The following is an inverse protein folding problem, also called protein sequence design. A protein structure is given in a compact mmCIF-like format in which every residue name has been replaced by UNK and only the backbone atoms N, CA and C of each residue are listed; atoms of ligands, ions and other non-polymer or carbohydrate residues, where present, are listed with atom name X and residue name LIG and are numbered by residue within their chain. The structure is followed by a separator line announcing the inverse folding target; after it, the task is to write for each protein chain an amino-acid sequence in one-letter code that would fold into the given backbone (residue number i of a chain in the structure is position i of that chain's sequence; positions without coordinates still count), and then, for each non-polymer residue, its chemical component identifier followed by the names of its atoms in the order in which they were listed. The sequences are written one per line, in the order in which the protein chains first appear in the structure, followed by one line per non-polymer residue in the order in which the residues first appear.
data_IF_441504024259
#
_entry.id   IF_441504024259
#
_cell.length_a   1.000
_cell.length_b   1.000
_cell.length_c   1.000
_cell.angle_alpha   90.00
_cell.angle_beta   90.00
_cell.angle_gamma   90.00
#
_symmetry.space_group_name_H-M   'P 1'
#
loop_
_entity.id
_entity.type
_entity.pdbx_description
1 polymer ?
#
# COMPACT_ATOMS: atom_id res chain seq x y z
N UNK A 1 15.14 -3.60 -9.67
CA UNK A 1 14.89 -2.48 -8.58
C UNK A 1 13.39 -3.12 -7.81
N UNK A 2 13.38 -3.74 -6.20
CA UNK A 2 11.87 -3.94 -6.09
C UNK A 2 11.13 -2.22 -5.48
N UNK A 3 9.97 -2.77 -5.36
CA UNK A 3 8.83 -1.42 -5.26
C UNK A 3 7.66 -1.90 -4.51
N UNK A 4 7.32 -1.43 -3.44
CA UNK A 4 6.22 -1.48 -2.48
C UNK A 4 5.19 -0.08 -2.66
N UNK A 5 4.23 -0.71 -2.69
CA UNK A 5 3.56 0.77 -2.80
C UNK A 5 1.92 0.24 -1.20
N UNK A 6 2.15 1.25 -0.35
CA UNK A 6 1.43 0.96 0.71
C UNK A 6 -0.39 1.49 0.55
N UNK A 7 -1.22 1.22 0.72
CA UNK A 7 -2.21 1.63 1.16
C UNK A 7 -2.91 1.82 2.35
N UNK A 8 -3.87 2.89 2.77
CA UNK A 8 -4.12 2.98 4.18
C UNK A 8 -5.59 2.14 4.39
N UNK A 9 -6.29 2.35 5.33
CA UNK A 9 -7.69 1.58 5.44
C UNK A 9 -9.14 2.69 5.12
N UNK A 10 -10.14 2.42 5.03
CA UNK A 10 -11.17 2.82 5.04
C UNK A 10 -11.45 3.15 3.56
N UNK A 11 -10.91 2.12 2.68
CA UNK A 11 -11.19 2.53 0.81
C UNK A 11 -12.23 1.59 0.70
N UNK A 12 -13.26 1.98 -0.15
CA UNK A 12 -14.49 1.27 -0.13
C UNK A 12 -14.50 0.41 -1.35
N UNK A 13 -14.99 -0.80 -1.35
CA UNK A 13 -14.91 -1.77 -2.46
C UNK A 13 -15.65 -1.41 -3.79
N UNK A 14 -17.11 -0.29 -3.32
CA UNK A 14 -17.93 -0.11 -4.00
C UNK A 14 -17.72 1.23 -4.55
N UNK A 15 -17.75 1.76 -5.36
CA UNK A 15 -17.71 3.45 -6.20
C UNK A 15 -19.39 4.21 -5.32
N UNK A 16 -18.36 5.51 -4.72
CA UNK A 16 -18.79 6.57 -3.59
C UNK A 16 -19.28 7.64 -5.16
N UNK A 17 -20.22 8.47 -4.57
CA UNK A 17 -20.69 9.77 -5.34
C UNK A 17 -19.72 11.12 -5.01
N UNK A 18 -19.15 10.70 -3.22
CA UNK A 18 -17.69 10.99 -3.25
C UNK A 18 -16.31 11.24 -3.93
N UNK A 19 -16.30 12.20 -4.84
CA UNK A 19 -15.12 11.92 -5.31
C UNK A 19 -13.89 11.76 -4.44
N UNK A 20 -13.27 12.63 -3.19
CA UNK A 20 -12.34 12.13 -2.78
C UNK A 20 -12.33 10.87 -2.39
N UNK A 21 -13.61 10.27 -1.88
CA UNK A 21 -13.53 8.53 -1.49
C UNK A 21 -13.58 7.77 -2.81
N UNK A 22 -14.04 7.54 -3.96
CA UNK A 22 -13.91 7.43 -4.73
C UNK A 22 -12.74 7.03 -5.57
N UNK A 23 -12.30 8.32 -5.70
CA UNK A 23 -9.90 8.24 -5.65
C UNK A 23 -9.93 7.30 -5.22
N UNK A 24 -9.84 7.22 -4.45
CA UNK A 24 -9.09 5.92 -3.77
C UNK A 24 -8.99 4.23 -4.13
N UNK A 25 -10.19 4.22 -3.86
CA UNK A 25 -10.75 3.25 -4.47
C UNK A 25 -10.37 2.64 -6.30
N UNK A 26 -10.11 3.72 -6.95
CA UNK A 26 -9.98 4.21 -8.03
C UNK A 26 -7.66 3.59 -8.37
N UNK A 27 -7.42 4.63 -7.32
CA UNK A 27 -5.84 4.30 -7.06
C UNK A 27 -5.77 2.89 -7.01
N UNK A 28 -6.16 2.58 -5.84
CA UNK A 28 -5.74 1.01 -5.34
C UNK A 28 -5.85 -0.10 -6.46
N UNK A 29 -7.25 0.07 -7.53
CA UNK A 29 -7.32 -0.64 -8.22
C UNK A 29 -6.04 -0.43 -9.22
N UNK A 30 -6.18 0.85 -10.15
CA UNK A 30 -4.71 1.05 -10.73
C UNK A 30 -3.34 0.39 -10.05
N UNK A 31 -3.20 0.91 -9.11
CA UNK A 31 -2.16 0.26 -8.68
C UNK A 31 -1.55 -1.05 -8.70
N UNK A 32 -2.54 -1.94 -8.64
CA UNK A 32 -2.94 -3.41 -8.82
C UNK A 32 -2.72 -3.59 -9.67
N UNK A 33 -3.58 -3.49 -10.90
CA UNK A 33 -3.29 -3.46 -12.17
C UNK A 33 -1.72 -3.02 -12.93
N UNK A 34 -1.25 -1.80 -12.46
CA UNK A 34 0.14 -1.83 -12.63
C UNK A 34 1.23 -2.62 -12.17
N UNK A 35 1.02 -3.52 -11.28
CA UNK A 35 1.86 -4.11 -10.37
C UNK A 35 2.16 -5.20 -11.03
N UNK A 36 0.88 -5.80 -11.79
CA UNK A 36 0.27 -7.12 -12.23
C UNK A 36 1.28 -6.71 -13.78
N UNK A 37 1.15 -5.70 -14.45
CA UNK A 37 1.85 -5.51 -15.86
C UNK A 37 3.33 -5.33 -15.62
N UNK A 38 3.85 -4.73 -14.49
CA UNK A 38 5.09 -4.71 -13.94
C UNK A 38 5.67 -5.67 -13.92
N UNK A 39 5.25 -7.03 -12.96
CA UNK A 39 5.67 -8.42 -12.56
C UNK A 39 5.76 -9.05 -13.97
N UNK A 40 4.57 -9.13 -14.71
CA UNK A 40 4.65 -9.63 -16.31
C UNK A 40 6.14 -9.43 -16.90
N UNK A 41 6.49 -7.90 -16.93
CA UNK A 41 7.76 -7.61 -18.01
C UNK A 41 8.75 -7.78 -16.55
N UNK A 42 8.69 -8.74 -15.60
CA UNK A 42 10.36 -9.04 -14.79
C UNK A 42 10.35 -7.94 -13.51
N UNK A 43 9.69 -7.01 -13.41
CA UNK A 43 9.82 -6.29 -12.10
C UNK A 43 9.43 -7.09 -11.18
N UNK A 44 9.32 -6.27 -9.94
CA UNK A 44 9.60 -7.11 -8.69
C UNK A 44 8.63 -5.83 -7.78
N UNK A 45 6.88 -6.01 -7.79
CA UNK A 45 6.10 -4.13 -7.43
C UNK A 45 4.86 -5.60 -6.25
N UNK A 46 5.07 -4.85 -4.89
CA UNK A 46 3.87 -5.12 -3.94
C UNK A 46 3.27 -4.42 -3.98
N UNK A 47 1.70 -4.85 -3.54
CA UNK A 47 0.98 -3.68 -3.16
C UNK A 47 0.32 -4.26 -1.97
N UNK A 48 0.26 -3.35 -0.58
CA UNK A 48 -0.18 -3.34 0.61
C UNK A 48 -0.80 -2.74 1.29
N UNK A 49 -2.46 -3.38 1.35
CA UNK A 49 -3.18 -2.53 1.72
C UNK A 49 -3.30 -3.07 3.69
N UNK A 50 -2.89 -2.21 4.34
CA UNK A 50 -2.33 -2.47 5.67
C UNK A 50 -3.52 -2.95 6.70
N UNK A 51 -4.74 -2.93 6.35
CA UNK A 51 -5.75 -3.83 7.21
C UNK A 51 -4.98 -4.95 6.65
N UNK A 52 -5.20 -5.68 5.65
CA UNK A 52 -4.72 -7.08 5.19
C UNK A 52 -3.85 -7.76 6.06
N UNK A 53 -2.56 -6.36 6.32
CA UNK A 53 -1.77 -6.95 7.37
C UNK A 53 -1.51 -6.80 8.73
N UNK A 54 -2.88 -6.90 9.17
CA UNK A 54 -3.14 -6.24 10.57
C UNK A 54 -2.67 -5.00 10.96
N UNK A 55 -2.38 -3.60 10.10
CA UNK A 55 -2.39 -2.87 10.60
C UNK A 55 -3.46 -1.80 9.83
N UNK A 56 -4.31 -1.41 11.39
CA UNK A 56 -5.99 -0.91 10.68
C UNK A 56 -5.82 0.47 11.40
N UNK A 57 -7.13 1.10 10.89
CA UNK A 57 -7.16 2.69 11.16
C UNK A 57 -6.20 3.94 10.52
N UNK A 58 -4.97 3.30 9.53
CA UNK A 58 -4.52 4.55 8.70
C UNK A 58 -5.08 5.13 8.19
N UNK A 59 -5.09 6.52 7.92
CA UNK A 59 -5.47 7.29 7.15
C UNK A 59 -4.15 7.50 5.65
N UNK A 60 -4.32 8.76 4.62
CA UNK A 60 -3.31 8.50 3.58
C UNK A 60 -2.07 9.16 4.43
N UNK A 61 -2.32 9.79 5.48
CA UNK A 61 -0.42 9.40 6.09
C UNK A 61 -0.24 8.81 6.72
N UNK A 62 0.09 7.32 6.22
CA UNK A 62 0.16 6.38 7.53
C UNK A 62 1.91 6.71 8.09
N UNK A 63 3.25 7.42 7.45
CA UNK A 63 3.79 7.74 8.24
C UNK A 63 3.81 9.10 9.46
N UNK A 64 2.45 9.19 9.27
CA UNK A 64 2.35 10.74 10.59
C UNK A 64 1.02 10.15 11.19
N UNK A 65 0.20 9.03 10.95
CA UNK A 65 -0.70 8.28 11.96
C UNK A 65 -0.19 8.18 12.99
N UNK A 66 -0.78 7.70 14.25
CA UNK A 66 -0.52 7.56 15.62
C UNK A 66 0.11 5.99 15.74
N UNK A 67 -0.15 5.21 14.90
CA UNK A 67 0.56 4.09 14.92
C UNK A 67 1.48 3.90 13.76
N UNK A 68 2.25 4.97 13.03
CA UNK A 68 3.41 5.22 12.54
C UNK A 68 4.66 4.26 12.68
N UNK A 69 5.07 4.23 13.92
CA UNK A 69 5.70 3.33 14.10
C UNK A 69 6.02 1.54 13.66
N UNK A 70 4.56 1.27 14.02
CA UNK A 70 4.02 0.25 13.19
C UNK A 70 4.23 -0.29 11.81
N UNK A 71 3.19 0.84 11.27
CA UNK A 71 4.19 1.02 9.76
C UNK A 71 5.56 0.99 9.42
N UNK A 72 6.26 1.73 9.80
CA UNK A 72 7.73 1.94 10.00
C UNK A 72 8.53 0.42 10.11
N UNK A 73 8.01 -0.41 11.18
CA UNK A 73 8.75 -1.96 11.52
C UNK A 73 8.64 -2.59 10.03
N UNK A 74 6.78 -2.99 9.60
CA UNK A 74 6.48 -3.96 8.08
C UNK A 74 7.50 -3.10 7.13
N UNK A 75 7.51 -1.57 6.97
CA UNK A 75 8.35 -1.35 5.90
C UNK A 75 9.98 -1.88 6.41
N UNK A 76 10.88 -2.12 7.35
CA UNK A 76 12.05 -1.96 8.01
C UNK A 76 11.95 -3.43 7.56
N UNK A 77 11.45 -4.44 8.14
CA UNK A 77 10.61 -5.77 7.99
C UNK A 77 10.93 -5.96 6.26
N UNK A 78 10.13 -5.65 5.64
CA UNK A 78 10.50 -5.45 3.64
C UNK A 78 11.78 -5.27 3.38
N UNK A 79 12.26 -4.36 3.81
CA UNK A 79 13.47 -4.15 3.20
C UNK A 79 14.32 -4.81 3.76
N UNK A 80 14.56 -5.40 4.89
CA UNK A 80 15.62 -6.14 5.24
C UNK A 80 15.12 -8.00 4.30
N UNK A 81 13.85 -7.77 4.08
CA UNK A 81 13.64 -9.68 3.03
C UNK A 81 14.06 -8.98 1.75
N UNK A 82 14.26 -7.83 1.41
CA UNK A 82 14.72 -7.29 -0.27
C UNK A 82 15.78 -7.42 -0.25
N UNK A 83 16.97 -7.52 1.06
CA UNK A 83 17.95 -6.91 1.53
C UNK A 83 18.77 -5.67 0.77
N UNK A 84 17.50 -4.95 1.16
CA UNK A 84 17.62 -3.32 1.13
C UNK A 84 18.09 -2.81 2.15
N UNK A 85 18.49 -2.76 3.86
CA UNK A 85 18.81 -2.56 4.43
C UNK A 85 20.25 -2.30 5.13
N UNK A 86 20.97 -1.88 4.30
CA UNK A 86 22.27 -2.66 4.56
C UNK A 86 22.89 -1.16 3.96
#
# INVERSE_FOLDING_TARGET
MPIVIYFGDFIGDKPSDNQGEDQWRIRLSLAKQWAEVVNKHGGKVEVIELPKVGIKGNTHFPMSDTNNVQVAEHLAEWLKEKGLDK
#
